data_IF_725553012322
#
_entry.id   IF_725553012322
#
_cell.length_a   1.000
_cell.length_b   1.000
_cell.length_c   1.000
_cell.angle_alpha   90.00
_cell.angle_beta   90.00
_cell.angle_gamma   90.00
#
_symmetry.space_group_name_H-M   'P 1'
#
loop_
_entity.id
_entity.type
_entity.pdbx_description
1 polymer ?
#
# COMPACT_ATOMS: atom_id res chain seq x y z
N UNK A 1 1.82 8.77 10.23
CA UNK A 1 1.26 10.06 9.30
C UNK A 1 0.31 9.36 8.40
N UNK A 2 -1.26 9.94 8.21
CA UNK A 2 -2.25 9.26 7.45
C UNK A 2 -2.86 10.58 6.91
N UNK A 3 -2.68 9.87 5.61
CA UNK A 3 -2.96 10.89 4.49
C UNK A 3 -2.88 12.43 4.48
N UNK A 4 -1.08 12.45 4.90
CA UNK A 4 0.11 13.61 5.15
C UNK A 4 1.01 13.25 4.94
N UNK A 5 2.04 14.50 4.01
CA UNK A 5 3.23 15.08 3.56
C UNK A 5 3.97 15.57 4.83
N UNK A 6 5.44 15.87 4.40
CA UNK A 6 6.13 15.92 5.43
C UNK A 6 7.67 16.41 4.26
N UNK A 7 8.00 17.83 4.42
CA UNK A 7 9.15 18.11 3.35
C UNK A 7 10.23 17.96 4.16
N UNK A 8 11.33 17.44 3.34
CA UNK A 8 12.99 17.74 3.76
C UNK A 8 13.65 18.08 2.63
N UNK A 9 14.28 19.19 3.38
CA UNK A 9 15.04 19.52 2.01
C UNK A 9 14.51 20.06 0.72
N UNK A 10 14.76 19.35 -0.33
CA UNK A 10 13.62 19.31 -1.69
C UNK A 10 12.83 18.23 -2.03
N UNK A 11 12.71 17.17 -1.19
CA UNK A 11 12.30 15.86 -1.35
C UNK A 11 10.60 16.21 0.05
N UNK A 12 9.66 15.67 -0.77
CA UNK A 12 8.39 15.38 -0.13
C UNK A 12 8.25 14.11 -0.03
N UNK A 13 7.71 13.67 1.13
CA UNK A 13 7.56 12.02 1.39
C UNK A 13 5.82 12.50 1.72
N UNK A 14 5.24 11.26 1.05
CA UNK A 14 3.77 11.26 1.25
C UNK A 14 3.17 10.36 1.87
N UNK A 15 2.33 10.52 3.00
CA UNK A 15 2.34 8.93 3.97
C UNK A 15 0.74 8.65 4.04
N UNK A 16 0.09 7.20 3.49
CA UNK A 16 -0.89 6.82 3.92
C UNK A 16 -0.94 5.73 4.37
N UNK A 17 -1.94 4.70 5.04
CA UNK A 17 -1.46 3.14 5.09
C UNK A 17 -2.18 2.66 3.67
N UNK A 18 -3.08 3.37 3.04
CA UNK A 18 -3.18 3.21 1.85
C UNK A 18 -3.75 1.46 2.06
N UNK A 19 -5.33 1.52 2.87
CA UNK A 19 -6.22 0.42 2.57
C UNK A 19 -6.47 0.21 1.09
N UNK A 20 -6.78 -1.18 0.95
CA UNK A 20 -7.07 -1.73 0.06
C UNK A 20 -8.20 -1.35 -0.72
N UNK A 21 -8.82 -1.36 -2.08
CA UNK A 21 -10.08 -1.38 -2.88
C UNK A 21 -10.80 -2.64 -2.86
N UNK A 22 -9.58 -3.82 -3.08
CA UNK A 22 -10.60 -5.36 -3.45
C UNK A 22 -10.99 -5.49 -4.81
N UNK A 23 -10.54 -4.28 -6.07
CA UNK A 23 -10.88 -4.62 -6.86
C UNK A 23 -9.26 -5.32 -8.00
N UNK A 24 -8.52 -6.07 -7.48
CA UNK A 24 -7.48 -6.99 -8.18
C UNK A 24 -7.99 -7.98 -9.20
N UNK A 25 -9.13 -8.29 -8.72
CA UNK A 25 -9.50 -9.59 -9.51
C UNK A 25 -11.35 -9.22 -9.72
N UNK A 26 -11.76 -8.40 -9.87
CA UNK A 26 -12.83 -7.59 -10.13
C UNK A 26 -13.69 -7.39 -8.49
N UNK A 27 -14.83 -7.35 -9.20
CA UNK A 27 -15.81 -6.79 -8.07
C UNK A 27 -15.44 -6.55 -6.63
N UNK A 28 -14.75 -5.49 -5.94
CA UNK A 28 -14.72 -5.02 -4.43
C UNK A 28 -16.13 -5.40 -3.72
N UNK A 29 -16.68 -5.82 -4.14
CA UNK A 29 -18.18 -6.45 -3.12
C UNK A 29 -17.86 -7.86 -2.76
N UNK A 30 -17.69 -8.33 -3.94
CA UNK A 30 -17.45 -9.96 -3.90
C UNK A 30 -16.29 -10.04 -3.02
N UNK A 31 -15.34 -9.88 -3.49
CA UNK A 31 -13.99 -10.04 -2.64
C UNK A 31 -13.28 -9.11 -1.39
N UNK A 32 -14.15 -8.04 -1.21
CA UNK A 32 -14.18 -7.05 0.03
C UNK A 32 -15.04 -8.10 1.18
N UNK A 33 -16.00 -8.60 0.41
CA UNK A 33 -17.08 -9.39 1.63
C UNK A 33 -15.85 -10.66 2.31
N UNK A 34 -15.38 -11.60 0.93
CA UNK A 34 -14.71 -12.82 1.09
C UNK A 34 -13.62 -12.33 1.79
N UNK A 35 -13.08 -11.49 2.12
CA UNK A 35 -11.59 -10.30 2.45
C UNK A 35 -12.01 -10.74 3.82
N UNK A 36 -13.46 -9.82 4.63
CA UNK A 36 -13.80 -9.75 5.50
C UNK A 36 -13.97 -10.67 6.29
N UNK A 37 -14.46 -11.81 5.98
CA UNK A 37 -14.22 -13.33 6.59
C UNK A 37 -12.86 -14.28 7.00
N UNK A 38 -12.03 -13.45 6.31
CA UNK A 38 -10.41 -14.32 6.87
C UNK A 38 -9.58 -13.47 7.50
N UNK A 39 -9.50 -12.34 7.31
CA UNK A 39 -8.51 -11.22 7.61
C UNK A 39 -9.07 -11.11 9.42
N UNK A 40 -7.67 -10.84 9.52
CA UNK A 40 -7.72 -10.33 11.09
C UNK A 40 -8.37 -9.29 11.45
N UNK A 41 -7.78 -7.97 10.57
CA UNK A 41 -7.99 -6.95 10.62
C UNK A 41 -10.10 -6.41 10.68
N UNK A 42 -10.77 -7.29 10.14
CA UNK A 42 -11.59 -7.21 10.53
C UNK A 42 -12.80 -7.77 11.64
N UNK A 43 -11.88 -8.98 12.01
CA UNK A 43 -11.94 -9.76 14.12
C UNK A 43 -11.36 -8.42 14.78
N UNK A 44 -10.48 -8.28 14.84
CA UNK A 44 -9.66 -7.66 16.28
C UNK A 44 -9.86 -5.89 15.59
N UNK A 45 -9.63 -5.17 14.74
CA UNK A 45 -9.41 -4.29 14.40
C UNK A 45 -11.31 -3.36 14.86
N UNK A 46 -11.29 -2.03 15.70
CA UNK A 46 -12.63 -1.50 15.97
C UNK A 46 -12.44 -0.23 15.77
N UNK A 47 -13.49 0.46 15.37
CA UNK A 47 -13.40 1.98 14.78
C UNK A 47 -14.30 2.66 15.85
N UNK A 48 -13.41 3.80 16.20
CA UNK A 48 -13.68 4.86 16.89
C UNK A 48 -14.31 5.81 16.43
N UNK A 49 -14.98 6.38 17.24
CA UNK A 49 -15.99 6.22 18.40
C UNK A 49 -16.91 5.44 18.64
N UNK A 50 -17.59 4.85 17.23
CA UNK A 50 -18.17 3.73 17.39
C UNK A 50 -18.17 2.74 18.23
N UNK A 51 -16.59 2.47 18.45
CA UNK A 51 -16.28 0.65 18.68
C UNK A 51 -16.80 -0.70 18.30
N UNK A 52 -17.45 -0.08 16.76
CA UNK A 52 -17.83 -0.98 16.17
C UNK A 52 -16.54 -1.79 14.70
N UNK A 53 -17.04 -3.58 14.44
CA UNK A 53 -15.76 -4.11 14.22
C UNK A 53 -15.57 -2.92 12.76
N UNK A 54 -14.02 -2.79 12.25
CA UNK A 54 -13.90 -2.87 10.60
C UNK A 54 -14.58 -3.50 9.87
N UNK A 55 -15.41 -2.83 8.89
CA UNK A 55 -15.48 -4.22 7.87
C UNK A 55 -15.23 -3.22 6.79
N UNK A 56 -14.96 -4.36 5.26
CA UNK A 56 -13.89 -4.14 4.10
C UNK A 56 -14.78 -2.69 3.00
N UNK A 57 -16.17 -2.54 3.33
CA UNK A 57 -16.58 -0.97 3.09
C UNK A 57 -15.59 0.12 3.96
N UNK A 58 -15.52 0.08 4.87
CA UNK A 58 -14.95 1.42 5.53
C UNK A 58 -13.45 1.21 5.26
N UNK A 59 -12.75 0.12 5.22
CA UNK A 59 -11.41 0.45 4.39
C UNK A 59 -11.42 0.71 2.84
N UNK A 60 -12.44 0.34 1.92
CA UNK A 60 -12.45 0.62 1.05
C UNK A 60 -12.98 2.00 0.79
N UNK A 61 -13.78 2.76 1.25
CA UNK A 61 -13.80 4.01 1.13
C UNK A 61 -12.53 5.20 1.96
N UNK A 62 -11.98 4.52 3.50
CA UNK A 62 -10.44 4.96 3.63
C UNK A 62 -9.18 4.82 2.11
N UNK A 63 -9.55 4.33 1.74
CA UNK A 63 -8.50 3.60 0.27
C UNK A 63 -8.97 5.27 -0.66
N UNK A 64 -10.22 5.08 -1.13
CA UNK A 64 -10.46 6.36 -1.72
C UNK A 64 -10.68 7.61 -1.50
N UNK A 65 -10.25 7.60 -0.21
CA UNK A 65 -9.98 8.88 0.03
C UNK A 65 -8.26 9.51 -0.31
N UNK A 66 -7.82 8.50 0.91
CA UNK A 66 -6.24 8.18 0.49
C UNK A 66 -5.60 8.26 -0.88
N UNK A 67 -6.19 7.46 -2.10
CA UNK A 67 -5.81 7.60 -2.94
C UNK A 67 -6.37 9.43 -3.68
N UNK A 68 -7.13 10.08 -3.50
CA UNK A 68 -7.70 11.37 -3.97
C UNK A 68 -7.08 12.04 -3.11
N UNK A 69 -6.49 12.11 -2.23
CA UNK A 69 -5.68 12.88 -1.38
C UNK A 69 -4.60 12.66 -1.97
N UNK A 70 -3.48 11.57 -2.14
CA UNK A 70 -2.36 11.36 -2.99
C UNK A 70 -2.26 11.85 -4.31
N UNK A 71 -3.01 11.99 -4.85
CA UNK A 71 -3.38 12.22 -6.20
C UNK A 71 -3.06 13.91 -6.64
N UNK A 72 -3.78 14.98 -5.26
CA UNK A 72 -3.99 16.27 -5.14
C UNK A 72 -2.23 16.68 -4.59
N UNK A 73 -2.05 15.73 -3.54
CA UNK A 73 -0.34 15.80 -3.26
C UNK A 73 0.36 15.99 -4.05
N UNK A 74 0.56 15.07 -5.09
CA UNK A 74 1.44 14.61 -5.88
C UNK A 74 1.08 16.11 -7.00
N UNK A 75 0.16 16.59 -6.91
CA UNK A 75 -0.35 17.37 -8.52
C UNK A 75 0.19 19.09 -7.66
N UNK A 76 0.15 19.10 -6.45
CA UNK A 76 0.72 20.07 -5.66
C UNK A 76 2.10 20.29 -5.71
N UNK A 77 2.87 18.86 -5.86
CA UNK A 77 4.72 19.05 -5.46
C UNK A 77 5.49 18.30 -6.49
N UNK A 78 4.68 18.68 -7.90
CA UNK A 78 5.55 18.43 -9.17
C UNK A 78 6.80 19.10 -9.06
N UNK A 79 7.20 19.53 -9.02
CA UNK A 79 9.08 20.58 -8.45
C UNK A 79 9.16 19.97 -7.54
N UNK A 80 9.19 18.91 -6.65
CA UNK A 80 10.05 18.26 -5.43
C UNK A 80 10.17 17.28 -5.88
N UNK A 81 10.99 16.41 -4.94
CA UNK A 81 11.64 15.67 -5.62
C UNK A 81 10.29 14.65 -4.77
N UNK A 82 9.23 13.11 -5.13
CA UNK A 82 8.50 12.91 -4.51
C UNK A 82 8.83 11.47 -3.98
N UNK A 83 8.20 11.20 -2.95
CA UNK A 83 8.47 9.75 -2.32
C UNK A 83 7.44 9.03 -1.69
N UNK A 84 6.54 8.19 -2.13
CA UNK A 84 5.35 7.73 -1.50
C UNK A 84 5.39 6.92 -0.61
N UNK A 85 5.36 6.55 0.95
CA UNK A 85 5.42 5.55 1.70
C UNK A 85 3.76 5.63 2.16
N UNK A 86 3.73 3.80 1.82
CA UNK A 86 2.18 3.38 1.93
C UNK A 86 2.15 1.89 2.77
N UNK A 87 1.13 1.76 3.86
CA UNK A 87 1.52 0.26 4.36
C UNK A 87 1.33 -0.60 3.45
N UNK A 88 0.05 -0.80 3.04
CA UNK A 88 -0.20 -1.76 1.70
C UNK A 88 0.51 -1.92 0.22
N UNK A 89 0.27 -2.49 -0.29
CA UNK A 89 1.18 -2.96 -1.51
C UNK A 89 0.36 -2.01 -3.10
N UNK A 90 1.01 -0.87 -3.57
CA UNK A 90 0.30 -0.49 -4.80
C UNK A 90 0.16 -1.39 -6.39
N UNK A 91 0.60 -2.84 -6.24
CA UNK A 91 0.60 -3.24 -7.25
C UNK A 91 0.57 -5.02 -6.88
N UNK A 92 -0.12 -5.56 -7.89
CA UNK A 92 0.21 -7.08 -7.65
C UNK A 92 1.27 -7.70 -8.03
N UNK A 93 2.35 -6.74 -8.33
CA UNK A 93 4.10 -7.15 -8.61
C UNK A 93 4.53 -7.48 -7.78
N UNK A 94 4.53 -6.91 -6.50
CA UNK A 94 4.87 -6.96 -4.95
C UNK A 94 4.41 -8.16 -5.04
N UNK A 95 3.42 -9.20 -4.95
CA UNK A 95 3.06 -10.03 -4.13
C UNK A 95 3.51 -11.57 -4.53
N UNK A 96 4.30 -12.54 -3.56
CA UNK A 96 4.46 -13.50 -4.35
C UNK A 96 3.84 -14.39 -5.21
N UNK A 97 4.58 -14.85 -6.29
CA UNK A 97 3.74 -15.58 -7.62
C UNK A 97 2.69 -16.74 -7.17
N UNK A 98 2.70 -17.68 -6.04
CA UNK A 98 1.84 -18.68 -5.71
C UNK A 98 0.80 -17.50 -4.62
N UNK A 99 0.65 -16.75 -4.45
CA UNK A 99 -0.75 -15.36 -3.74
C UNK A 99 -1.11 -14.86 -4.57
N UNK A 100 -0.43 -14.93 -5.99
CA UNK A 100 -0.92 -14.23 -7.40
C UNK A 100 -2.40 -14.26 -7.39
N UNK A 101 -2.83 -15.47 -7.31
CA UNK A 101 -3.79 -15.85 -7.65
C UNK A 101 -4.92 -15.97 -6.42
N UNK A 102 -4.76 -15.71 -5.41
CA UNK A 102 -5.14 -16.17 -3.77
C UNK A 102 -5.98 -15.33 -4.18
N UNK A 103 -7.79 -15.08 -4.21
CA UNK A 103 -8.13 -13.86 -3.94
C UNK A 103 -8.14 -13.10 -2.43
N UNK A 104 -7.82 -13.43 -1.50
CA UNK A 104 -7.39 -12.96 -0.43
C UNK A 104 -6.10 -12.23 -0.66
N UNK A 105 -5.26 -12.25 -1.24
CA UNK A 105 -4.90 -10.94 -1.95
C UNK A 105 -4.88 -9.21 -2.09
N UNK A 106 -6.24 -9.28 -2.66
CA UNK A 106 -7.24 -8.27 -2.47
C UNK A 106 -7.67 -7.40 -0.87
N UNK A 107 -6.77 -7.80 0.02
CA UNK A 107 -7.21 -7.13 1.28
C UNK A 107 -5.24 -6.75 1.09
N UNK A 108 -4.78 -7.38 0.87
CA UNK A 108 -3.04 -6.93 0.59
C UNK A 108 -2.40 -5.81 -0.18
N UNK A 109 -3.01 -5.50 -1.46
CA UNK A 109 -2.53 -4.89 -2.38
C UNK A 109 -3.78 -4.28 -2.96
N UNK A 110 -3.63 -3.46 -4.03
CA UNK A 110 -4.69 -2.72 -4.49
C UNK A 110 -3.69 -2.56 -6.35
N UNK A 111 -4.35 -2.40 -6.97
CA UNK A 111 -3.98 -2.46 -8.67
C UNK A 111 -3.60 -0.29 -8.90
N UNK A 112 -2.64 0.01 -8.96
CA UNK A 112 -2.29 1.68 -9.29
C UNK A 112 -1.16 1.55 -10.38
N UNK A 113 -0.82 0.74 -10.81
CA UNK A 113 0.25 0.81 -11.77
C UNK A 113 -0.03 2.34 -13.07
N UNK A 114 -1.48 2.32 -12.89
CA UNK A 114 -1.66 3.56 -14.27
C UNK A 114 -1.85 4.79 -13.37
N UNK A 115 -1.94 4.99 -11.78
CA UNK A 115 -1.50 5.83 -11.22
C UNK A 115 -0.64 6.07 -10.61
N UNK A 116 0.41 5.25 -10.96
CA UNK A 116 1.72 5.70 -10.71
C UNK A 116 2.72 6.07 -12.03
N UNK A 117 1.98 5.33 -12.95
CA UNK A 117 2.59 6.05 -14.48
C UNK A 117 2.46 7.48 -14.59
N UNK A 118 0.81 7.94 -14.31
CA UNK A 118 0.91 9.02 -14.61
C UNK A 118 1.52 9.71 -13.58
N UNK A 119 2.42 9.57 -12.17
CA UNK A 119 2.52 11.02 -11.51
C UNK A 119 3.53 10.71 -11.44
N UNK A 120 4.43 9.52 -11.65
CA UNK A 120 6.07 9.12 -11.56
C UNK A 120 6.45 9.82 -10.39
N UNK A 121 6.43 9.54 -8.98
CA UNK A 121 7.14 9.82 -8.00
C UNK A 121 8.31 9.23 -8.53
N UNK A 122 9.36 9.65 -7.61
CA UNK A 122 10.73 8.93 -7.42
C UNK A 122 11.06 7.43 -6.63
N UNK A 123 10.62 7.50 -5.64
CA UNK A 123 9.84 5.89 -4.95
C UNK A 123 8.39 5.60 -4.68
N UNK A 124 8.29 4.41 -4.64
CA UNK A 124 7.12 4.04 -4.01
C UNK A 124 7.67 2.87 -3.00
N UNK A 125 7.74 3.24 -1.77
CA UNK A 125 7.81 2.51 -0.49
C UNK A 125 6.56 1.93 -0.02
N UNK A 126 6.59 0.28 0.62
CA UNK A 126 5.72 -0.16 0.88
C UNK A 126 5.89 -1.67 1.95
N UNK A 127 4.92 -1.76 3.00
CA UNK A 127 5.54 -3.13 3.44
C UNK A 127 4.30 -3.88 3.29
N UNK A 128 3.83 -4.88 4.24
CA UNK A 128 2.42 -5.61 4.55
C UNK A 128 2.76 -6.55 3.71
N UNK A 129 3.35 -6.82 2.51
CA UNK A 129 3.76 -7.92 1.67
C UNK A 129 4.92 -8.58 2.53
N UNK A 130 4.76 -9.48 3.09
CA UNK A 130 6.34 -10.18 3.99
C UNK A 130 7.12 -10.59 3.14
N UNK A 131 7.51 -10.35 1.95
CA UNK A 131 8.48 -10.58 0.73
C UNK A 131 9.09 -9.42 0.11
N UNK A 132 10.52 -9.28 0.52
CA UNK A 132 11.13 -7.72 -0.15
C UNK A 132 10.76 -7.83 -1.48
N UNK A 133 10.89 -7.07 -2.27
CA UNK A 133 10.52 -6.76 -3.67
C UNK A 133 10.93 -5.41 -4.20
N UNK A 134 11.94 -5.48 -5.00
CA UNK A 134 12.16 -4.12 -5.69
C UNK A 134 12.02 -4.01 -7.16
N UNK A 135 11.44 -3.44 -8.14
CA UNK A 135 10.88 -3.43 -9.08
C UNK A 135 10.59 -2.04 -9.42
N UNK A 136 10.57 -1.94 -10.90
CA UNK A 136 9.75 -0.26 -11.52
C UNK A 136 8.32 -0.58 -12.16
N UNK A 137 7.36 0.62 -12.10
CA UNK A 137 6.17 1.03 -12.93
C UNK A 137 6.84 2.59 -13.39
N UNK A 138 7.16 2.57 -14.91
CA UNK A 138 7.34 3.80 -15.21
C UNK A 138 8.95 4.19 -14.55
N UNK A 139 8.93 5.27 -14.45
CA UNK A 139 10.10 5.84 -13.88
C UNK A 139 9.96 5.21 -12.19
N UNK A 140 9.44 5.04 -11.61
CA UNK A 140 8.84 4.83 -10.11
C UNK A 140 9.74 3.74 -9.43
N UNK A 141 10.37 4.11 -8.65
CA UNK A 141 10.97 2.45 -8.30
C UNK A 141 10.52 1.69 -6.95
N UNK A 142 9.53 0.71 -7.02
CA UNK A 142 8.75 0.22 -6.06
C UNK A 142 9.47 -0.28 -5.17
N UNK A 143 9.38 -0.04 -3.98
CA UNK A 143 10.68 -0.95 -2.72
C UNK A 143 9.42 -1.62 -1.85
N UNK A 144 9.81 -2.99 -1.28
CA UNK A 144 9.39 -3.12 0.11
C UNK A 144 10.41 -4.05 0.26
N UNK A 145 10.67 -4.10 1.63
CA UNK A 145 11.96 -4.77 2.84
C UNK A 145 11.29 -4.94 3.90
N UNK A 146 10.00 -5.59 3.97
CA UNK A 146 9.54 -6.06 5.37
C UNK A 146 10.25 -7.10 6.03
N UNK A 147 10.46 -7.23 7.60
CA UNK A 147 11.12 -8.45 8.26
C UNK A 147 10.22 -9.01 8.13
N UNK A 148 8.55 -9.03 8.39
CA UNK A 148 8.24 -10.00 8.83
C UNK A 148 8.04 -10.67 10.05
N UNK A 149 6.89 -11.37 10.42
CA UNK A 149 7.23 -11.82 11.93
C UNK A 149 8.53 -12.46 12.09
N UNK A 150 8.95 -12.34 13.69
CA UNK A 150 10.05 -13.08 14.06
C UNK A 150 9.90 -15.00 14.37
N UNK A 151 8.64 -14.89 13.70
CA UNK A 151 8.28 -16.80 13.87
C UNK A 151 8.50 -17.20 12.15
N UNK A 152 8.27 -16.40 11.63
CA UNK A 152 8.74 -16.53 9.87
C UNK A 152 9.93 -17.28 9.57
N UNK A 153 10.32 -17.87 8.59
CA UNK A 153 10.99 -17.96 8.03
C UNK A 153 11.77 -16.82 7.44
N UNK A 154 13.17 -16.62 7.58
CA UNK A 154 13.75 -15.29 7.18
C UNK A 154 13.72 -15.51 5.63
N UNK A 155 13.23 -14.11 5.25
CA UNK A 155 12.20 -14.29 3.81
C UNK A 155 13.09 -13.17 2.71
N UNK A 156 14.89 -12.72 3.40
CA UNK A 156 15.59 -11.92 2.69
C UNK A 156 15.41 -10.34 3.02
N UNK A 157 14.86 -10.34 3.79
CA UNK A 157 15.02 -8.58 4.47
C UNK A 157 16.30 -8.33 4.89
N UNK A 158 16.43 -7.27 3.82
CA UNK A 158 17.83 -6.26 4.46
C UNK A 158 17.67 -5.19 5.29
N UNK A 159 18.62 -5.40 6.31
CA UNK A 159 18.58 -4.37 7.53
C UNK A 159 19.47 -3.30 7.36
N UNK A 160 20.13 -3.42 6.27
CA UNK A 160 21.08 -2.28 5.79
C UNK A 160 20.90 -1.70 4.56
N UNK A 161 19.27 -1.91 4.36
CA UNK A 161 19.23 -1.27 3.07
C UNK A 161 19.05 0.46 3.48
N UNK A 162 20.01 1.09 2.32
CA UNK A 162 20.00 2.44 2.28
C UNK A 162 19.38 3.02 0.36
N UNK A 163 18.69 3.92 0.72
CA UNK A 163 18.40 4.44 -0.86
C UNK A 163 18.89 5.60 -0.85
N UNK A 164 19.89 6.33 -1.53
CA UNK A 164 20.24 7.43 -2.04
C UNK A 164 19.51 8.04 -2.85
N UNK A 165 19.60 9.28 -2.62
CA UNK A 165 18.30 10.60 -3.56
C UNK A 165 18.77 11.40 -4.20
#
# INVERSE_FOLDING_TARGET
MEDSFVDIENIRFHGATLWTDFSLFGSPMAYGSLCQTQMNDYKMIRRDPSYSKMRSIDTFKIHQFSRQWLKKSLESSKGMKNIVVTHHAPSLQSVPEHFKKDPVTSAYASNLEDFISEHQPLYWIHGHIHTPTRYKIGETEIICNPHGYITEKYNGYDKELIIEI
#
